data_IF_079637993774
#
_entry.id   IF_079637993774
#
_cell.length_a   1.000
_cell.length_b   1.000
_cell.length_c   1.000
_cell.angle_alpha   90.00
_cell.angle_beta   90.00
_cell.angle_gamma   90.00
#
_symmetry.space_group_name_H-M   'P 1'
#
loop_
_entity.id
_entity.type
_entity.pdbx_description
1 polymer ?
#
# COMPACT_ATOMS: atom_id res chain seq x y z
N UNK A 1 -4.84 17.00 -1.25
CA UNK A 1 -4.31 15.85 -2.65
C UNK A 1 -5.33 15.28 -3.33
N UNK A 2 -4.92 13.89 -3.49
CA UNK A 2 -5.83 13.28 -4.65
C UNK A 2 -5.81 11.75 -4.51
N UNK A 3 -4.63 11.32 -3.38
CA UNK A 3 -4.65 9.70 -3.35
C UNK A 3 -6.07 9.43 -3.44
N UNK A 4 -6.47 9.60 -2.20
CA UNK A 4 -8.25 8.89 -1.81
C UNK A 4 -9.18 8.99 -2.90
N UNK A 5 -9.01 10.05 -3.35
CA UNK A 5 -10.20 10.25 -4.68
C UNK A 5 -10.22 9.93 -5.69
N UNK A 6 -8.83 9.89 -6.18
CA UNK A 6 -8.53 9.41 -7.44
C UNK A 6 -8.41 7.60 -7.15
N UNK A 7 -8.55 6.71 -6.47
CA UNK A 7 -8.66 5.86 -6.17
C UNK A 7 -10.12 5.43 -5.80
N UNK A 8 -10.95 6.31 -5.18
CA UNK A 8 -12.35 5.86 -4.98
C UNK A 8 -13.23 6.33 -6.55
N UNK A 9 -12.55 7.02 -6.88
CA UNK A 9 -13.25 7.10 -8.34
C UNK A 9 -13.07 5.57 -9.90
N UNK A 10 -12.21 4.80 -9.28
CA UNK A 10 -12.29 3.66 -10.02
C UNK A 10 -12.71 2.84 -8.75
N UNK A 11 -14.21 2.52 -9.88
CA UNK A 11 -15.39 1.71 -9.67
C UNK A 11 -14.89 0.14 -8.85
N UNK A 12 -14.11 -0.34 -9.46
CA UNK A 12 -13.32 -1.71 -9.56
C UNK A 12 -12.35 -1.91 -8.04
N UNK A 13 -11.09 -0.68 -8.08
CA UNK A 13 -10.56 -0.25 -7.43
C UNK A 13 -11.57 -0.13 -5.72
N UNK A 14 -12.37 0.95 -5.99
CA UNK A 14 -13.16 0.95 -4.76
C UNK A 14 -13.39 -0.21 -3.84
N UNK A 15 -14.43 -1.18 -4.83
CA UNK A 15 -15.33 -2.21 -4.52
C UNK A 15 -13.97 -3.22 -4.01
N UNK A 16 -12.93 -3.59 -4.63
CA UNK A 16 -12.11 -4.44 -3.79
C UNK A 16 -11.26 -4.01 -2.52
N UNK A 17 -11.26 -2.66 -2.38
CA UNK A 17 -10.48 -2.48 -0.71
C UNK A 17 -11.82 -2.40 0.09
N UNK A 18 -13.20 -2.15 -0.64
CA UNK A 18 -14.19 -2.51 0.68
C UNK A 18 -14.20 -4.12 1.15
N UNK A 19 -14.08 -4.97 -0.45
CA UNK A 19 -13.71 -6.36 0.26
C UNK A 19 -12.61 -7.42 0.76
N UNK A 20 -11.99 -6.35 0.88
CA UNK A 20 -10.46 -6.73 1.41
C UNK A 20 -10.77 -6.48 2.85
N UNK A 21 -11.54 -5.26 3.41
CA UNK A 21 -11.75 -4.60 4.30
C UNK A 21 -12.78 -5.14 5.87
N UNK A 22 -13.49 -5.94 4.71
CA UNK A 22 -14.80 -6.78 4.79
C UNK A 22 -14.52 -7.83 5.68
N UNK A 23 -13.49 -8.77 4.47
CA UNK A 23 -12.54 -9.94 4.76
C UNK A 23 -12.19 -9.89 6.53
N UNK A 24 -10.81 -8.79 5.91
CA UNK A 24 -10.45 -8.15 7.72
C UNK A 24 -11.05 -8.18 8.73
N UNK A 25 -12.52 -7.50 8.72
CA UNK A 25 -12.98 -6.98 9.82
C UNK A 25 -13.54 -8.40 10.31
N UNK A 26 -14.02 -9.06 9.53
CA UNK A 26 -14.76 -10.95 9.66
C UNK A 26 -13.66 -11.66 10.40
N UNK A 27 -11.96 -11.40 9.77
CA UNK A 27 -11.10 -12.35 10.46
C UNK A 27 -10.96 -13.61 9.18
N UNK A 28 -11.47 -13.47 8.41
CA UNK A 28 -11.44 -14.59 7.00
C UNK A 28 -10.31 -14.65 6.54
N UNK A 29 -9.88 -15.83 6.20
CA UNK A 29 -8.81 -16.07 4.90
C UNK A 29 -7.46 -15.89 6.03
N UNK A 30 -6.48 -15.22 5.41
CA UNK A 30 -5.54 -14.46 5.54
C UNK A 30 -5.02 -13.52 6.66
N UNK A 31 -6.51 -13.28 7.23
CA UNK A 31 -6.68 -12.48 8.32
C UNK A 31 -7.19 -13.10 9.93
N UNK A 32 -7.35 -14.47 8.98
CA UNK A 32 -7.47 -14.98 10.68
C UNK A 32 -6.63 -15.04 11.59
N UNK A 33 -7.10 -14.40 13.26
CA UNK A 33 -6.17 -14.22 14.17
C UNK A 33 -5.89 -15.52 14.98
N UNK A 34 -6.67 -16.70 14.28
CA UNK A 34 -5.74 -18.14 14.85
C UNK A 34 -4.67 -18.28 13.95
N UNK A 35 -4.65 -18.32 13.22
CA UNK A 35 -3.28 -18.35 12.25
C UNK A 35 -2.96 -17.23 11.47
N UNK A 36 -2.09 -16.17 12.10
CA UNK A 36 -1.65 -15.10 11.72
C UNK A 36 -1.11 -15.55 10.80
N UNK A 37 -0.92 -14.50 9.42
CA UNK A 37 0.68 -14.92 8.91
C UNK A 37 1.64 -13.89 9.30
N UNK A 38 3.28 -14.08 9.93
CA UNK A 38 4.11 -13.89 10.14
C UNK A 38 4.49 -12.95 9.54
N UNK A 39 4.39 -13.16 7.97
CA UNK A 39 5.41 -11.99 6.79
C UNK A 39 4.36 -11.70 6.09
N UNK A 40 4.00 -10.89 5.10
CA UNK A 40 3.78 -10.84 4.16
C UNK A 40 4.44 -11.39 3.09
N UNK A 41 3.82 -11.67 1.86
CA UNK A 41 4.68 -12.37 0.74
C UNK A 41 6.00 -11.56 -0.06
N UNK A 42 5.54 -9.95 -0.08
CA UNK A 42 6.59 -9.45 -0.34
C UNK A 42 7.70 -9.25 0.67
N UNK A 43 7.56 -9.41 1.87
CA UNK A 43 8.62 -9.13 3.32
C UNK A 43 9.60 -10.33 2.78
N UNK A 44 9.08 -11.47 2.86
CA UNK A 44 10.09 -12.23 2.46
C UNK A 44 10.88 -12.46 1.40
N UNK A 45 10.28 -11.74 0.79
CA UNK A 45 11.11 -11.16 -0.68
C UNK A 45 12.80 -10.18 -0.28
N UNK A 46 12.39 -9.20 0.63
CA UNK A 46 13.43 -8.58 1.15
C UNK A 46 14.36 -9.23 2.12
N UNK A 47 13.45 -10.08 3.18
CA UNK A 47 14.46 -10.80 4.33
C UNK A 47 15.19 -11.81 2.93
N UNK A 48 14.83 -12.71 2.75
CA UNK A 48 15.55 -13.68 1.63
C UNK A 48 16.67 -12.71 0.71
N UNK A 49 16.37 -11.61 0.03
CA UNK A 49 17.56 -11.11 -0.73
C UNK A 49 18.47 -10.31 0.60
N UNK A 50 18.37 -10.33 1.67
CA UNK A 50 19.05 -9.22 2.22
C UNK A 50 19.22 -7.49 2.20
N UNK A 51 17.83 -7.08 1.01
CA UNK A 51 18.13 -5.60 0.90
C UNK A 51 16.27 -5.10 1.72
N UNK A 52 16.63 -3.94 1.97
CA UNK A 52 15.53 -3.42 2.28
C UNK A 52 14.70 -3.60 1.20
N UNK A 53 13.14 -2.77 2.07
CA UNK A 53 11.98 -2.36 1.06
C UNK A 53 12.60 -1.60 -0.08
N UNK A 54 12.02 -1.83 -1.67
CA UNK A 54 12.68 -0.23 -2.91
C UNK A 54 11.29 -0.26 -3.18
N UNK A 55 10.06 -0.73 -2.52
CA UNK A 55 8.79 0.53 -3.03
C UNK A 55 8.44 1.52 -2.97
N UNK A 56 8.23 2.57 -2.89
CA UNK A 56 7.67 3.62 -3.22
C UNK A 56 6.17 3.33 -2.60
N UNK A 57 5.17 4.07 -1.61
CA UNK A 57 3.89 3.81 -1.31
C UNK A 57 3.18 5.15 -1.36
N UNK A 58 1.93 4.85 -1.83
CA UNK A 58 0.77 5.62 -1.79
C UNK A 58 0.02 5.26 -0.71
N UNK A 59 -0.47 6.06 0.17
CA UNK A 59 -1.33 6.05 1.06
C UNK A 59 -2.68 6.19 0.45
N UNK A 60 -3.32 5.41 0.35
CA UNK A 60 -5.32 5.18 -0.26
C UNK A 60 -6.06 5.90 1.09
N UNK A 61 -5.95 5.66 1.91
CA UNK A 61 -6.73 6.09 3.09
C UNK A 61 -6.85 8.00 3.30
N UNK A 62 -5.54 8.64 3.01
CA UNK A 62 -5.90 10.20 2.82
C UNK A 62 -5.52 10.80 1.32
N UNK A 63 -5.86 11.71 1.52
CA UNK A 63 -6.13 12.65 0.33
C UNK A 63 -4.96 13.38 -0.04
N UNK A 64 -3.93 13.15 0.02
CA UNK A 64 -2.47 14.04 -0.10
C UNK A 64 -1.77 13.47 -1.09
N UNK A 65 -0.85 14.17 -1.71
CA UNK A 65 -0.18 13.48 -3.08
C UNK A 65 1.45 13.09 -2.58
N UNK A 66 1.36 12.46 -1.34
CA UNK A 66 2.53 12.03 -0.72
C UNK A 66 2.99 10.42 -0.94
N UNK A 67 4.23 10.64 -1.92
CA UNK A 67 5.06 9.31 -2.04
C UNK A 67 5.62 9.09 -0.35
N UNK A 68 5.21 8.06 -0.20
CA UNK A 68 5.93 7.45 1.10
C UNK A 68 7.56 6.61 0.78
N UNK A 69 8.65 7.29 1.97
CA UNK A 69 9.33 5.92 1.18
C UNK A 69 9.70 4.40 1.34
N UNK A 70 10.17 3.99 0.82
CA UNK A 70 9.87 2.33 0.96
C UNK A 70 9.95 1.39 2.13
N UNK A 71 10.84 2.56 3.25
CA UNK A 71 10.53 1.63 4.84
C UNK A 71 9.75 1.89 5.37
N UNK A 72 8.64 2.97 4.80
CA UNK A 72 7.66 3.67 5.68
C UNK A 72 6.20 2.83 5.36
N UNK A 73 6.29 2.12 4.30
CA UNK A 73 5.09 1.13 4.06
C UNK A 73 4.41 0.91 5.25
N UNK A 74 4.96 0.53 6.48
CA UNK A 74 4.19 -0.29 7.87
C UNK A 74 3.69 0.91 8.43
N UNK A 75 3.53 2.09 8.14
CA UNK A 75 2.83 3.35 8.50
C UNK A 75 1.49 3.35 8.09
N UNK A 76 1.31 2.76 7.13
CA UNK A 76 -0.03 2.16 6.83
C UNK A 76 -0.52 1.53 7.36
N UNK A 77 -1.27 1.58 7.81
CA UNK A 77 -2.18 0.04 9.17
C UNK A 77 -3.06 -1.08 8.08
N UNK A 78 -3.37 -0.72 7.21
CA UNK A 78 -4.35 -1.69 6.19
C UNK A 78 -4.04 -1.77 4.89
N UNK A 79 -3.59 -3.11 4.29
CA UNK A 79 -2.56 -3.39 3.25
C UNK A 79 -3.83 -2.98 2.24
N UNK A 80 -4.87 -3.12 2.20
CA UNK A 80 -5.81 -2.53 1.20
C UNK A 80 -6.27 -1.26 0.92
N UNK A 81 -5.10 -0.28 1.85
CA UNK A 81 -5.05 0.83 1.69
C UNK A 81 -3.57 1.52 0.94
N UNK A 82 -2.64 0.41 0.80
CA UNK A 82 -1.05 0.75 0.48
C UNK A 82 -1.08 0.11 -1.20
N UNK A 83 -0.75 1.79 -1.90
CA UNK A 83 -0.43 1.25 -3.36
C UNK A 83 1.30 1.30 -3.65
N UNK A 84 1.88 0.25 -4.02
CA UNK A 84 3.28 -0.10 -4.12
C UNK A 84 3.46 0.24 -5.65
N UNK A 85 4.76 1.01 -5.69
CA UNK A 85 5.17 1.77 -6.74
C UNK A 85 6.52 1.65 -6.75
N UNK A 86 7.34 0.81 -7.67
CA UNK A 86 8.54 0.77 -8.34
C UNK A 86 9.15 1.76 -8.26
N UNK A 87 10.49 1.98 -8.06
CA UNK A 87 11.70 2.98 -7.44
C UNK A 87 11.51 3.64 -9.23
N UNK A 88 11.72 2.84 -10.39
CA UNK A 88 11.71 3.14 -12.04
C UNK A 88 10.48 4.19 -12.34
N UNK A 89 9.35 4.34 -11.50
CA UNK A 89 7.96 4.53 -11.89
C UNK A 89 7.80 5.88 -10.95
N UNK A 90 8.67 6.04 -9.94
CA UNK A 90 8.49 7.89 -9.15
C UNK A 90 8.57 8.64 -10.02
N UNK A 91 9.84 8.96 -10.81
CA UNK A 91 9.40 9.82 -11.86
C UNK A 91 8.43 10.74 -12.40
N UNK A 92 7.45 10.21 -12.88
CA UNK A 92 6.82 9.56 -13.45
C UNK A 92 5.09 10.65 -12.44
N UNK A 93 5.36 10.32 -11.42
CA UNK A 93 4.34 10.80 -10.07
C UNK A 93 4.96 11.98 -9.77
N UNK A 94 6.26 11.88 -9.48
CA UNK A 94 6.84 13.54 -9.38
C UNK A 94 6.37 14.61 -10.07
N UNK A 95 6.27 14.44 -11.92
CA UNK A 95 5.96 15.29 -12.66
C UNK A 95 4.82 15.21 -13.19
N UNK A 96 3.59 14.41 -12.77
CA UNK A 96 2.17 14.77 -11.91
C UNK A 96 1.91 15.27 -10.81
N UNK A 97 3.00 15.95 -9.87
CA UNK A 97 2.87 16.96 -8.73
C UNK A 97 3.04 16.34 -7.45
N UNK A 98 3.49 14.78 -7.67
CA UNK A 98 3.85 13.91 -6.36
C UNK A 98 4.57 14.25 -5.62
N UNK A 99 4.83 14.33 -4.20
CA UNK A 99 6.38 14.64 -3.51
C UNK A 99 6.72 13.48 -2.68
N UNK A 100 7.59 13.16 -2.62
CA UNK A 100 8.50 11.93 -2.45
C UNK A 100 8.61 12.60 -0.52
N UNK A 101 8.11 11.85 -0.07
CA UNK A 101 8.60 12.09 1.55
C UNK A 101 10.22 12.52 2.09
N UNK A 102 10.02 13.32 2.60
CA UNK A 102 11.24 13.88 3.04
C UNK A 102 12.04 13.43 3.95
#
# INVERSE_FOLDING_TARGET
>A
GKAKDTADKDSMLKKMRKWARGARNRGVGIYNANNPLQLLPFELRFIARQQPPNRWVIDLSKNDTILLKPQNYYTVPNMEDRLFIPEEYVPLFVEKGWNKEV
#
